data_IF_148517466524
#
_entry.id   IF_148517466524
#
_cell.length_a   1.000
_cell.length_b   1.000
_cell.length_c   1.000
_cell.angle_alpha   90.00
_cell.angle_beta   90.00
_cell.angle_gamma   90.00
#
_symmetry.space_group_name_H-M   'P 1'
#
loop_
_entity.id
_entity.type
_entity.pdbx_description
1 polymer ?
#
# COMPACT_ATOMS: atom_id res chain seq x y z
N UNK A 1 19.56 -1.23 14.22
CA UNK A 1 18.52 -1.54 14.06
C UNK A 1 17.75 -1.08 12.56
N UNK A 2 17.54 -2.12 11.55
CA UNK A 2 17.07 -1.84 10.49
C UNK A 2 15.84 -1.48 10.51
N UNK A 3 15.13 -0.04 10.17
CA UNK A 3 14.11 -0.21 9.91
C UNK A 3 13.35 -0.23 8.59
N UNK A 4 12.22 -0.64 8.68
CA UNK A 4 11.22 -1.10 7.68
C UNK A 4 10.45 -0.33 7.48
N UNK A 5 10.72 0.70 6.59
CA UNK A 5 10.57 1.87 5.74
C UNK A 5 8.76 1.48 5.68
N UNK A 6 8.63 0.36 5.08
CA UNK A 6 6.80 -0.26 4.15
C UNK A 6 6.24 -0.20 5.46
N UNK A 7 6.53 -0.93 6.40
CA UNK A 7 5.77 -1.46 7.66
C UNK A 7 5.91 -0.13 8.42
N UNK A 8 6.44 0.91 8.41
CA UNK A 8 6.16 2.65 9.07
C UNK A 8 4.57 2.96 8.37
N UNK A 9 5.33 3.20 6.89
CA UNK A 9 3.52 3.97 6.07
C UNK A 9 2.71 3.02 6.24
N UNK A 10 2.55 1.77 6.32
CA UNK A 10 1.20 0.82 6.23
C UNK A 10 0.78 1.22 7.95
N UNK A 11 1.41 1.49 8.63
CA UNK A 11 1.25 1.82 10.46
C UNK A 11 0.68 3.04 10.24
N UNK A 12 1.17 4.09 9.49
CA UNK A 12 0.76 5.48 9.56
C UNK A 12 -0.60 5.78 8.58
N UNK A 13 -0.71 4.97 7.40
CA UNK A 13 -2.25 5.02 7.09
C UNK A 13 -2.95 4.20 7.74
N UNK A 14 -2.71 2.90 8.73
CA UNK A 14 -3.21 2.34 9.13
C UNK A 14 -4.26 3.22 10.83
N UNK A 15 -3.02 3.93 11.26
CA UNK A 15 -3.24 4.90 12.44
C UNK A 15 -4.31 6.29 12.03
N UNK A 16 -4.02 6.59 10.74
CA UNK A 16 -4.70 7.85 10.16
C UNK A 16 -6.57 7.50 9.85
N UNK A 17 -6.51 6.10 9.30
CA UNK A 17 -7.98 5.84 9.21
C UNK A 17 -8.41 5.39 10.03
N UNK A 18 -8.21 4.86 11.15
CA UNK A 18 -8.36 4.53 12.39
C UNK A 18 -8.96 5.79 13.27
N UNK A 19 -8.15 6.91 13.33
CA UNK A 19 -8.20 8.01 14.01
C UNK A 19 -9.32 9.08 13.11
N UNK A 20 -9.90 8.83 12.15
CA UNK A 20 -11.01 9.57 11.14
C UNK A 20 -9.96 10.79 10.72
N UNK A 21 -9.10 10.62 10.50
CA UNK A 21 -7.91 11.31 9.64
C UNK A 21 -8.13 11.44 8.30
N UNK A 22 -8.63 12.25 7.57
CA UNK A 22 -8.60 12.94 6.27
C UNK A 22 -7.32 12.44 5.83
N UNK A 23 -6.33 13.33 6.26
CA UNK A 23 -5.19 13.55 5.37
C UNK A 23 -3.90 12.47 6.42
N UNK A 24 -3.09 12.10 5.72
CA UNK A 24 -1.63 11.10 6.13
C UNK A 24 -0.59 11.99 5.69
N UNK A 25 0.56 12.45 6.08
CA UNK A 25 1.77 12.90 5.89
C UNK A 25 2.93 11.50 6.06
N UNK A 26 3.28 11.36 4.89
CA UNK A 26 4.43 10.00 5.22
C UNK A 26 5.58 10.63 3.89
N UNK A 27 7.22 9.87 4.07
CA UNK A 27 8.93 10.45 3.37
C UNK A 27 8.51 9.99 2.07
N UNK A 28 8.54 10.57 1.30
CA UNK A 28 8.98 10.68 -0.13
C UNK A 28 10.34 9.89 -0.59
N UNK A 29 10.12 8.47 -0.87
CA UNK A 29 10.70 7.42 -1.19
C UNK A 29 10.47 7.30 -3.00
N UNK A 30 11.13 6.59 -3.52
CA UNK A 30 10.79 6.10 -4.82
C UNK A 30 10.07 5.19 -4.58
N UNK A 31 10.03 3.64 -3.76
CA UNK A 31 9.41 2.39 -3.18
C UNK A 31 7.99 3.18 -2.42
N UNK A 32 7.87 4.20 -1.79
CA UNK A 32 6.48 5.16 -1.35
C UNK A 32 5.70 5.77 -2.10
N UNK A 33 6.32 6.44 -3.51
CA UNK A 33 5.75 6.88 -4.50
C UNK A 33 4.88 5.53 -5.37
N UNK A 34 5.91 4.75 -5.37
CA UNK A 34 5.58 3.68 -6.52
C UNK A 34 4.05 2.96 -5.34
N UNK A 35 4.48 2.55 -4.43
CA UNK A 35 3.10 1.91 -3.72
C UNK A 35 1.76 2.97 -3.60
N UNK A 36 2.20 4.33 -3.25
CA UNK A 36 1.03 5.33 -3.42
C UNK A 36 0.25 5.81 -4.80
N UNK A 37 0.82 5.67 -5.62
CA UNK A 37 0.63 5.29 -7.19
C UNK A 37 -0.51 4.39 -7.49
N UNK A 38 -0.11 2.67 -7.10
CA UNK A 38 -1.21 1.81 -6.62
C UNK A 38 -2.07 2.39 -5.69
N UNK A 39 -2.16 2.47 -4.96
CA UNK A 39 -3.29 2.77 -4.32
C UNK A 39 -4.10 3.81 -4.73
N UNK A 40 -3.89 5.31 -5.22
CA UNK A 40 -4.55 5.76 -6.01
C UNK A 40 -5.23 5.12 -6.74
N UNK A 41 -4.73 4.53 -7.91
CA UNK A 41 -4.72 3.98 -8.74
C UNK A 41 -6.20 2.82 -8.74
N UNK A 42 -5.72 2.01 -7.94
CA UNK A 42 -6.77 1.24 -7.43
C UNK A 42 -8.19 1.16 -6.28
N UNK A 43 -7.99 3.11 -6.14
CA UNK A 43 -9.08 3.43 -5.32
C UNK A 43 -8.95 3.52 -4.09
N UNK A 44 -7.97 3.16 -3.20
CA UNK A 44 -8.09 2.81 -1.82
C UNK A 44 -7.62 4.51 -1.12
N UNK A 45 -7.05 5.18 -1.86
CA UNK A 45 -6.75 6.46 -1.35
C UNK A 45 -7.86 7.67 -2.52
N UNK A 46 -7.83 8.64 -1.81
CA UNK A 46 -8.80 9.68 -2.68
C UNK A 46 -7.88 10.92 -3.72
N UNK A 47 -6.63 11.15 -2.38
CA UNK A 47 -5.78 11.98 -3.88
C UNK A 47 -4.04 12.26 -2.81
N UNK A 48 -3.44 12.13 -3.70
CA UNK A 48 -2.02 12.72 -3.47
C UNK A 48 -1.18 13.84 -3.73
N UNK A 49 -0.53 14.37 -2.70
CA UNK A 49 -0.13 16.20 -3.36
C UNK A 49 1.36 15.45 -2.38
N UNK A 50 2.38 16.59 -3.48
CA UNK A 50 4.04 16.19 -2.87
C UNK A 50 4.43 17.37 -2.51
N UNK A 51 4.60 17.32 -1.41
CA UNK A 51 5.35 18.66 -0.76
C UNK A 51 6.55 18.24 -0.35
N UNK A 52 7.04 19.60 -0.04
CA UNK A 52 8.40 19.71 -0.02
C UNK A 52 8.69 20.87 1.61
N UNK A 53 9.35 20.55 1.99
CA UNK A 53 9.65 20.83 3.72
C UNK A 53 10.75 20.91 4.57
N UNK A 54 11.66 22.03 4.44
CA UNK A 54 13.52 21.58 4.81
C UNK A 54 14.27 20.65 4.36
N UNK A 55 14.26 21.23 2.93
CA UNK A 55 14.71 20.25 1.69
C UNK A 55 14.42 18.81 1.92
N UNK A 56 13.36 18.56 2.21
CA UNK A 56 12.77 17.25 2.53
C UNK A 56 11.56 16.89 1.88
N UNK A 57 11.25 15.71 1.18
CA UNK A 57 9.94 15.45 0.15
C UNK A 57 9.05 14.70 0.94
N UNK A 58 7.58 14.96 1.12
CA UNK A 58 6.21 13.79 1.32
C UNK A 58 5.55 13.87 0.80
N UNK A 59 5.11 12.70 1.10
CA UNK A 59 3.73 12.80 0.25
C UNK A 59 2.15 12.96 1.25
N UNK A 60 1.58 13.36 0.86
CA UNK A 60 0.39 13.79 2.14
C UNK A 60 -0.80 13.04 0.92
N UNK A 61 -1.24 11.80 1.71
CA UNK A 61 -2.18 11.34 0.98
C UNK A 61 -3.59 11.78 1.79
N UNK A 62 -4.83 11.82 1.31
CA UNK A 62 -5.79 11.85 1.39
C UNK A 62 -6.69 10.48 0.98
N UNK A 63 -7.04 10.20 2.69
CA UNK A 63 -7.62 8.68 2.62
C UNK A 63 -8.99 8.96 2.00
N UNK A 64 -9.68 8.07 1.71
CA UNK A 64 -10.97 7.80 1.26
C UNK A 64 -11.91 7.37 2.88
N UNK A 65 -12.58 8.44 2.66
CA UNK A 65 -13.74 7.71 4.12
C UNK A 65 -14.89 8.02 3.38
N UNK A 66 -15.18 6.55 3.15
CA UNK A 66 -16.77 5.97 2.89
C UNK A 66 -17.78 6.25 3.98
N UNK A 67 -18.50 7.27 4.66
CA UNK A 67 -19.61 7.61 5.04
C UNK A 67 -21.23 6.66 4.81
N UNK A 68 -21.01 5.36 5.56
CA UNK A 68 -22.42 4.69 5.34
C UNK A 68 -23.14 5.81 6.32
N UNK A 69 -24.34 6.08 4.80
CA UNK A 69 -25.82 6.35 5.75
C UNK A 69 -26.36 5.41 6.56
N UNK A 70 -26.02 4.03 6.89
CA UNK A 70 -26.77 3.24 7.43
C UNK A 70 -26.31 2.95 8.59
N UNK A 71 -25.48 3.04 9.03
CA UNK A 71 -24.50 2.76 10.49
C UNK A 71 -23.07 2.70 10.31
N UNK A 72 -22.44 2.07 11.63
CA UNK A 72 -21.11 2.29 11.63
C UNK A 72 -20.16 1.81 10.96
N UNK A 73 -20.96 1.16 9.95
CA UNK A 73 -19.92 -0.34 8.78
C UNK A 73 -19.40 0.78 8.41
N UNK A 74 -17.55 1.42 8.59
CA UNK A 74 -16.48 1.38 8.13
C UNK A 74 -15.99 0.53 7.35
N UNK A 75 -15.82 1.03 5.84
CA UNK A 75 -14.70 -0.16 4.79
C UNK A 75 -13.47 0.41 5.17
N UNK A 76 -12.84 -0.37 6.91
CA UNK A 76 -11.11 0.01 7.26
C UNK A 76 -10.31 -0.65 5.86
N UNK A 77 -9.61 0.32 5.83
CA UNK A 77 -8.43 -0.09 4.73
C UNK A 77 -7.43 -0.82 5.46
N UNK A 78 -7.67 -2.19 5.21
CA UNK A 78 -6.48 -3.43 6.03
C UNK A 78 -5.00 -3.45 4.87
N UNK A 79 -4.27 -2.68 5.64
CA UNK A 79 -3.09 -2.96 5.33
C UNK A 79 -2.05 -4.16 5.70
N UNK A 80 -1.29 -4.78 4.98
CA UNK A 80 -0.52 -5.83 6.12
C UNK A 80 0.85 -6.05 5.18
N UNK A 81 1.88 -5.89 6.41
CA UNK A 81 2.96 -5.86 6.31
C UNK A 81 3.46 -7.49 5.29
N UNK A 82 3.87 -8.27 4.51
CA UNK A 82 4.61 -9.59 4.50
C UNK A 82 5.58 -9.81 4.70
N UNK A 83 6.44 -9.72 3.33
CA UNK A 83 8.12 -9.53 3.40
C UNK A 83 8.35 -8.39 4.96
N UNK A 84 9.53 -8.70 5.49
CA UNK A 84 10.03 -8.18 6.40
C UNK A 84 11.99 -7.93 6.19
N UNK A 85 12.60 -7.51 6.98
CA UNK A 85 14.32 -7.56 6.67
C UNK A 85 14.56 -8.85 7.33
N UNK A 86 13.65 -9.29 8.67
CA UNK A 86 13.93 -10.59 8.82
C UNK A 86 13.76 -11.83 8.18
N UNK A 87 12.77 -11.73 7.34
CA UNK A 87 12.20 -12.78 6.57
C UNK A 87 11.57 -12.27 4.99
N UNK A 88 12.06 -12.36 4.46
CA UNK A 88 12.18 -11.83 3.02
C UNK A 88 11.06 -13.39 2.35
N UNK A 89 9.90 -12.49 1.64
CA UNK A 89 8.74 -13.70 1.50
C UNK A 89 8.73 -13.54 -0.44
N UNK A 90 9.40 -14.06 -1.41
CA UNK A 90 9.15 -14.08 -2.39
C UNK A 90 7.77 -15.05 -3.02
N UNK A 91 7.48 -14.78 -4.08
CA UNK A 91 6.56 -16.15 -4.74
C UNK A 91 6.71 -15.85 -6.28
N UNK A 92 6.76 -16.97 -6.84
CA UNK A 92 5.97 -17.33 -9.13
C UNK A 92 4.98 -16.49 -9.05
N UNK A 93 5.18 -15.90 -10.03
CA UNK A 93 3.83 -15.37 -10.56
C UNK A 93 2.41 -16.61 -10.76
N UNK A 94 2.93 -17.54 -10.62
CA UNK A 94 1.37 -18.94 -10.68
C UNK A 94 1.61 -19.43 -9.44
N UNK A 95 2.13 -18.39 -7.78
CA UNK A 95 2.10 -19.19 -7.06
C UNK A 95 1.13 -17.84 -6.10
N UNK A 96 1.33 -16.30 -6.69
CA UNK A 96 1.04 -15.17 -6.06
C UNK A 96 -0.53 -15.40 -5.25
N UNK A 97 -0.55 -14.92 -4.04
CA UNK A 97 -2.25 -15.42 -3.75
C UNK A 97 -3.31 -14.14 -4.21
N UNK A 98 -4.47 -14.61 -4.16
CA UNK A 98 -5.71 -13.67 -4.19
C UNK A 98 -6.15 -13.88 -2.67
N UNK A 99 -6.30 -12.46 -2.53
CA UNK A 99 -6.64 -11.62 -1.28
C UNK A 99 -8.53 -11.59 -1.67
N UNK A 100 -8.82 -12.13 -0.64
CA UNK A 100 -10.55 -12.41 -0.70
C UNK A 100 -10.83 -12.40 -1.76
N UNK A 101 -11.01 -13.38 -2.49
CA UNK A 101 -11.35 -14.20 -3.37
C UNK A 101 -10.82 -12.82 -5.05
N UNK A 102 -10.26 -12.17 -4.98
CA UNK A 102 -9.53 -10.65 -5.53
C UNK A 102 -10.31 -9.32 -5.29
N UNK A 103 -10.93 -9.42 -4.55
CA UNK A 103 -11.25 -8.02 -3.95
C UNK A 103 -10.23 -7.52 -3.39
N UNK A 104 -9.14 -8.05 -3.02
CA UNK A 104 -7.92 -7.55 -2.26
C UNK A 104 -6.97 -7.43 -3.34
N UNK A 105 -5.69 -6.43 -3.36
CA UNK A 105 -4.68 -6.65 -3.82
C UNK A 105 -3.29 -6.98 -3.07
N UNK A 106 -2.48 -7.80 -3.73
CA UNK A 106 -1.15 -8.05 -3.42
C UNK A 106 0.05 -7.03 -4.20
N UNK A 107 0.45 -6.06 -3.81
CA UNK A 107 1.89 -5.52 -4.28
C UNK A 107 3.10 -6.24 -4.07
N UNK A 108 4.08 -6.44 -5.30
CA UNK A 108 5.06 -6.69 -4.95
C UNK A 108 6.44 -6.61 -5.71
N UNK A 109 7.45 -6.30 -5.41
CA UNK A 109 8.48 -5.90 -5.97
C UNK A 109 9.11 -6.72 -6.63
N UNK A 110 8.93 -6.72 -8.49
CA UNK A 110 9.81 -7.63 -9.26
C UNK A 110 10.53 -7.53 -10.01
N UNK A 111 11.28 -7.92 -11.06
CA UNK A 111 12.53 -7.19 -11.75
C UNK A 111 11.84 -6.18 -12.61
N UNK A 112 10.77 -5.78 -12.83
CA UNK A 112 10.34 -4.95 -13.62
C UNK A 112 9.57 -3.83 -12.97
N UNK A 113 10.01 -3.80 -11.83
CA UNK A 113 9.69 -2.80 -10.50
C UNK A 113 8.22 -3.14 -9.78
N UNK A 114 7.57 -2.16 -9.13
CA UNK A 114 6.34 -2.16 -7.91
C UNK A 114 5.09 -2.74 -8.70
N UNK A 115 4.03 -3.43 -8.93
CA UNK A 115 3.22 -3.47 -9.13
C UNK A 115 2.00 -4.64 -8.39
N UNK A 116 0.84 -4.68 -9.39
CA UNK A 116 0.01 -5.57 -8.43
C UNK A 116 0.28 -7.09 -9.05
N UNK A 117 -0.59 -7.77 -8.06
CA UNK A 117 -0.43 -9.42 -8.62
C UNK A 117 -1.44 -9.54 -9.89
N UNK A 118 -2.38 -8.96 -10.25
CA UNK A 118 -2.92 -8.86 -11.60
C UNK A 118 -1.87 -8.94 -12.38
N UNK A 119 -1.48 -7.30 -12.46
CA UNK A 119 0.07 -6.82 -13.48
C UNK A 119 0.81 -7.89 -13.67
N UNK A 120 1.11 -8.56 -12.83
CA UNK A 120 2.27 -9.73 -12.14
C UNK A 120 1.68 -11.04 -13.06
N UNK A 121 0.83 -11.41 -12.88
CA UNK A 121 -0.11 -12.65 -13.63
C UNK A 121 0.13 -12.20 -14.77
N UNK A 122 -0.66 -11.15 -15.33
CA UNK A 122 -0.21 -10.59 -16.86
C UNK A 122 0.95 -11.07 -17.18
N UNK A 123 1.80 -9.80 -16.59
CA UNK A 123 3.67 -10.28 -17.48
C UNK A 123 3.85 -11.66 -17.00
N UNK A 124 3.59 -12.57 -16.58
CA UNK A 124 3.92 -13.95 -15.97
C UNK A 124 5.93 -13.79 -15.22
N UNK A 125 6.26 -12.49 -14.00
CA UNK A 125 6.72 -12.66 -13.41
C UNK A 125 6.37 -12.63 -11.62
N UNK A 126 7.19 -13.52 -10.86
CA UNK A 126 7.56 -13.60 -9.41
C UNK A 126 8.16 -12.16 -8.88
N UNK A 127 7.98 -12.62 -7.90
CA UNK A 127 8.93 -11.07 -6.92
C UNK A 127 8.95 -11.26 -5.18
N UNK A 128 9.34 -10.23 -4.64
CA UNK A 128 9.18 -9.88 -3.50
C UNK A 128 7.76 -9.49 -3.10
N UNK A 129 6.95 -10.30 -2.05
CA UNK A 129 5.76 -10.09 -1.72
C UNK A 129 6.04 -9.00 -0.30
N UNK A 130 5.17 -7.64 -0.78
CA UNK A 130 5.46 -6.58 -0.20
C UNK A 130 4.36 -6.34 1.18
N UNK A 131 3.32 -6.24 0.57
CA UNK A 131 1.98 -6.21 1.31
C UNK A 131 1.17 -7.02 0.58
N UNK A 132 0.14 -6.86 1.47
CA UNK A 132 -1.78 -7.09 1.31
C UNK A 132 -2.39 -6.06 1.53
N UNK A 133 -3.34 -5.82 0.54
CA UNK A 133 -4.65 -4.29 0.86
C UNK A 133 -5.57 -5.03 0.70
N UNK A 134 -6.54 -4.57 1.53
CA UNK A 134 -8.21 -5.14 1.49
C UNK A 134 -8.94 -4.21 2.49
#
# INVERSE_FOLDING_TARGET
MSKDTIADIITSIRNADMNEKRTVRIPSTNITENIVKILLREGFIENVRKHQESNKYFLVLTLRHRKNRKGPYRTLLNLKRISRPGLRIYSNYQRIPRILGGMGIVILSTSRGIMTDREARIEGIGGEILCYIW
#
